data_IF_795395607068
#
_entry.id   IF_795395607068
#
_cell.length_a   1.000
_cell.length_b   1.000
_cell.length_c   1.000
_cell.angle_alpha   90.00
_cell.angle_beta   90.00
_cell.angle_gamma   90.00
#
_symmetry.space_group_name_H-M   'P 1'
#
loop_
_entity.id
_entity.type
_entity.pdbx_description
1 polymer ?
#
# COMPACT_ATOMS: atom_id res chain seq x y z
N UNK A 1 11.92 -13.64 -33.27
CA UNK A 1 11.82 -14.27 -32.46
C UNK A 1 11.42 -13.23 -31.39
N UNK A 2 10.46 -13.37 -30.18
CA UNK A 2 9.91 -12.47 -29.41
C UNK A 2 8.40 -12.42 -29.69
N UNK A 3 8.08 -13.78 -29.27
CA UNK A 3 6.59 -14.45 -29.32
C UNK A 3 5.60 -13.92 -28.01
N UNK A 4 4.72 -13.65 -28.74
CA UNK A 4 2.95 -13.18 -27.96
C UNK A 4 3.04 -13.71 -26.62
N UNK A 5 2.79 -13.14 -25.50
CA UNK A 5 2.04 -13.55 -24.31
C UNK A 5 1.30 -12.50 -23.69
N UNK A 6 -0.70 -12.46 -24.48
CA UNK A 6 -1.29 -12.20 -23.49
C UNK A 6 -0.96 -12.15 -22.22
N UNK A 7 -1.31 -11.06 -21.52
CA UNK A 7 -1.51 -11.46 -20.22
C UNK A 7 -2.34 -10.20 -19.27
N UNK A 8 -3.66 -10.42 -19.34
CA UNK A 8 -4.54 -9.12 -18.15
C UNK A 8 -4.42 -10.22 -16.58
N UNK A 9 -3.35 -10.18 -16.60
CA UNK A 9 -3.15 -10.88 -14.70
C UNK A 9 -1.33 -10.25 -14.77
N UNK A 10 -1.48 -9.14 -14.10
CA UNK A 10 -0.27 -8.82 -12.71
C UNK A 10 0.87 -9.03 -13.10
N UNK A 11 2.03 -7.89 -13.55
CA UNK A 11 2.90 -8.03 -13.46
C UNK A 11 3.71 -7.83 -12.56
N UNK A 12 4.77 -9.07 -12.36
CA UNK A 12 5.29 -9.12 -11.07
C UNK A 12 6.72 -8.40 -10.95
N UNK A 13 7.04 -7.88 -9.69
CA UNK A 13 7.56 -6.39 -9.29
C UNK A 13 8.67 -6.42 -9.87
N UNK A 14 9.96 -7.72 -10.18
CA UNK A 14 11.04 -7.62 -10.51
C UNK A 14 10.73 -7.33 -12.34
N UNK A 15 9.69 -8.15 -12.96
CA UNK A 15 9.41 -7.58 -14.30
C UNK A 15 8.93 -6.17 -14.01
N UNK A 16 8.34 -5.34 -13.99
CA UNK A 16 8.14 -4.53 -13.68
C UNK A 16 8.94 -3.17 -13.45
N UNK A 17 10.15 -4.01 -12.66
CA UNK A 17 11.31 -2.90 -11.96
C UNK A 17 11.99 -2.76 -13.34
N UNK A 18 12.27 -3.74 -14.32
CA UNK A 18 13.11 -3.61 -15.31
C UNK A 18 12.69 -2.83 -16.43
N UNK A 19 11.52 -3.41 -16.76
CA UNK A 19 10.32 -2.44 -17.70
C UNK A 19 10.62 -1.06 -17.52
N UNK A 20 10.61 -0.39 -16.14
CA UNK A 20 10.64 0.65 -15.42
C UNK A 20 12.56 1.87 -15.49
N UNK A 21 13.20 1.01 -15.20
CA UNK A 21 14.92 1.14 -15.57
C UNK A 21 15.19 1.15 -17.01
N UNK A 22 14.47 0.11 -17.82
CA UNK A 22 14.75 0.27 -19.29
C UNK A 22 13.81 1.81 -20.19
N UNK A 23 12.48 1.84 -19.80
CA UNK A 23 11.80 2.97 -20.22
C UNK A 23 12.66 4.82 -19.55
N UNK A 24 12.91 4.63 -18.15
CA UNK A 24 13.58 5.81 -18.19
C UNK A 24 15.40 5.59 -17.57
N UNK A 25 16.24 4.99 -18.16
CA UNK A 25 17.78 4.77 -18.57
C UNK A 25 18.30 5.14 -17.63
N UNK A 26 19.53 6.21 -17.56
CA UNK A 26 20.80 6.43 -16.41
C UNK A 26 19.80 7.37 -15.42
N UNK A 27 18.65 7.87 -15.32
CA UNK A 27 18.28 9.10 -14.52
C UNK A 27 17.74 8.18 -13.13
N UNK A 28 17.53 7.04 -13.28
CA UNK A 28 17.25 5.70 -12.01
C UNK A 28 17.91 4.93 -12.02
N UNK A 29 19.33 5.00 -12.34
CA UNK A 29 20.70 4.36 -12.39
C UNK A 29 20.79 4.04 -11.09
N UNK A 30 21.06 4.94 -10.17
CA UNK A 30 20.98 5.28 -8.94
C UNK A 30 19.93 4.60 -7.99
N UNK A 31 18.69 4.51 -8.55
CA UNK A 31 17.01 4.20 -7.30
C UNK A 31 17.66 2.40 -8.15
N UNK A 32 18.16 1.95 -9.33
CA UNK A 32 18.03 0.94 -9.56
C UNK A 32 18.17 -0.17 -8.45
N UNK A 33 19.90 0.02 -7.85
CA UNK A 33 20.44 -0.35 -6.27
C UNK A 33 18.77 -0.95 -5.17
N UNK A 34 18.53 0.48 -5.13
CA UNK A 34 17.36 0.74 -3.52
C UNK A 34 16.05 -0.39 -4.37
N UNK A 35 15.60 -0.29 -5.69
CA UNK A 35 14.58 -1.16 -6.19
C UNK A 35 14.61 -2.54 -6.28
N UNK A 36 16.36 -2.87 -6.56
CA UNK A 36 16.82 -4.24 -6.65
C UNK A 36 16.82 -5.16 -5.06
N UNK A 37 16.66 -3.92 -4.35
CA UNK A 37 16.80 -4.54 -2.42
C UNK A 37 15.10 -4.48 -2.27
N UNK A 38 14.41 -3.86 -2.70
CA UNK A 38 13.00 -3.86 -2.13
C UNK A 38 12.18 -5.57 -3.42
N UNK A 39 12.33 -5.77 -4.64
CA UNK A 39 12.25 -6.51 -5.39
C UNK A 39 13.10 -7.76 -4.74
N UNK A 40 14.01 -7.94 -3.92
CA UNK A 40 14.16 -9.11 -3.12
C UNK A 40 13.17 -9.26 -1.96
N UNK A 41 13.35 -8.05 -0.97
CA UNK A 41 12.58 -7.86 -0.18
C UNK A 41 10.79 -8.40 -0.37
N UNK A 42 9.96 -8.02 -1.24
CA UNK A 42 8.81 -8.19 -1.58
C UNK A 42 8.78 -9.53 -2.34
N UNK A 43 9.58 -10.19 -3.05
CA UNK A 43 9.63 -11.15 -3.82
C UNK A 43 9.97 -10.88 -5.17
N UNK A 44 10.64 -11.35 -5.93
CA UNK A 44 10.59 -11.09 -7.95
C UNK A 44 9.44 -11.75 -8.59
N UNK A 45 8.92 -12.31 -8.14
CA UNK A 45 7.63 -12.70 -8.67
C UNK A 45 5.87 -12.02 -7.64
N UNK A 46 6.79 -11.02 -6.65
CA UNK A 46 5.36 -10.63 -6.06
C UNK A 46 4.49 -9.58 -6.94
N UNK A 47 3.64 -9.99 -7.15
CA UNK A 47 2.85 -8.74 -7.98
C UNK A 47 2.50 -7.32 -7.42
N UNK A 48 2.71 -6.44 -7.90
CA UNK A 48 3.06 -4.77 -8.39
C UNK A 48 1.72 -4.48 -7.34
N UNK A 49 0.65 -4.85 -7.74
CA UNK A 49 -0.36 -4.06 -6.83
C UNK A 49 -0.91 -4.76 -5.52
N UNK A 50 -0.13 -5.68 -5.01
CA UNK A 50 -0.08 -6.48 -3.79
C UNK A 50 0.71 -5.92 -2.81
N UNK A 51 1.54 -4.56 -3.46
CA UNK A 51 2.34 -4.16 -2.31
C UNK A 51 1.66 -2.95 -2.06
N UNK A 52 1.78 -3.33 -0.26
CA UNK A 52 0.87 -2.53 0.46
C UNK A 52 1.56 -1.80 0.88
N UNK A 53 1.41 -0.08 1.71
CA UNK A 53 2.23 0.91 1.97
C UNK A 53 2.82 0.41 3.43
N UNK A 54 2.75 -0.93 4.03
CA UNK A 54 3.25 -1.43 5.28
C UNK A 54 4.58 -2.00 4.83
N UNK A 55 5.31 -2.74 3.58
CA UNK A 55 6.00 -2.87 3.00
C UNK A 55 7.04 -2.37 2.32
N UNK A 56 6.43 -0.90 2.02
CA UNK A 56 6.91 0.30 1.59
C UNK A 56 7.38 0.96 2.80
N UNK A 57 6.85 1.53 4.30
CA UNK A 57 7.16 1.37 5.21
C UNK A 57 8.18 0.97 6.06
N UNK A 58 8.54 -0.68 5.44
CA UNK A 58 9.32 -1.20 6.44
C UNK A 58 10.65 -1.32 5.50
N UNK A 59 10.47 -1.07 4.20
CA UNK A 59 11.62 -1.23 3.42
C UNK A 59 12.26 0.47 3.62
N UNK A 60 11.32 1.44 4.03
CA UNK A 60 11.92 3.17 3.79
C UNK A 60 12.66 3.31 5.24
N UNK A 61 11.65 2.40 6.34
CA UNK A 61 12.60 2.41 7.91
C UNK A 61 13.86 1.83 7.55
N UNK A 62 13.96 0.39 6.83
CA UNK A 62 15.08 0.08 7.38
C UNK A 62 16.54 0.73 7.06
N UNK A 63 16.54 2.22 6.45
CA UNK A 63 17.68 2.69 6.64
C UNK A 63 17.24 3.97 8.04
N UNK A 64 18.47 3.80 8.77
CA UNK A 64 18.71 4.65 9.58
C UNK A 64 19.31 6.40 9.28
N UNK A 65 19.49 6.49 8.15
CA UNK A 65 20.18 7.74 7.63
C UNK A 65 19.05 8.56 6.92
N UNK A 66 18.86 9.71 7.21
CA UNK A 66 17.88 10.41 6.63
C UNK A 66 18.08 10.52 4.84
N UNK A 67 19.00 11.22 5.05
CA UNK A 67 19.68 11.52 3.16
C UNK A 67 18.41 10.04 2.16
N UNK A 68 19.19 8.65 2.51
CA UNK A 68 19.37 7.44 1.64
C UNK A 68 17.95 6.94 2.24
N UNK A 69 17.00 7.28 3.33
CA UNK A 69 15.62 7.09 3.08
C UNK A 69 14.78 7.86 2.19
N UNK A 70 14.96 9.28 2.11
CA UNK A 70 14.34 10.04 0.83
C UNK A 70 15.15 9.42 -0.42
N UNK A 71 16.47 9.22 -0.96
CA UNK A 71 16.48 8.68 -1.52
C UNK A 71 15.45 7.05 -2.64
N UNK A 72 15.07 6.12 -1.23
CA UNK A 72 14.50 5.17 -1.26
C UNK A 72 13.23 5.77 -1.63
N UNK A 73 12.70 6.76 -0.84
CA UNK A 73 11.01 7.36 -1.16
C UNK A 73 11.03 7.43 -2.47
N UNK A 74 11.84 8.51 -2.68
CA UNK A 74 12.14 9.03 -4.11
C UNK A 74 12.07 8.19 -5.42
N UNK A 75 12.79 7.10 -5.43
CA UNK A 75 12.66 6.08 -6.30
C UNK A 75 11.48 5.01 -6.32
N UNK A 76 10.70 4.49 -4.79
CA UNK A 76 9.66 4.35 -4.96
C UNK A 76 8.73 4.87 -5.38
N UNK A 77 8.59 6.19 -5.23
CA UNK A 77 7.34 7.04 -6.15
C UNK A 77 7.59 7.18 -7.48
N UNK A 78 8.93 7.37 -7.94
CA UNK A 78 8.94 7.62 -9.20
C UNK A 78 8.63 5.75 -10.45
N UNK A 79 8.96 4.80 -9.45
CA UNK A 79 8.41 3.27 -9.78
C UNK A 79 7.12 3.74 -9.98
N UNK A 80 6.25 3.88 -9.12
CA UNK A 80 4.51 3.59 -8.77
C UNK A 80 3.90 4.34 -9.44
N UNK A 81 4.67 5.78 -10.15
CA UNK A 81 4.02 6.82 -11.00
C UNK A 81 4.17 6.02 -12.14
N UNK A 82 4.84 5.43 -12.87
CA UNK A 82 5.70 4.63 -13.75
C UNK A 82 4.37 3.53 -14.05
N UNK A 83 4.09 2.91 -12.51
CA UNK A 83 3.37 1.62 -12.79
C UNK A 83 1.96 1.80 -13.03
N UNK A 84 1.35 3.13 -12.84
CA UNK A 84 0.60 3.71 -12.59
C UNK A 84 0.31 4.42 -13.78
N UNK A 85 1.46 5.12 -14.55
CA UNK A 85 0.95 5.34 -16.11
C UNK A 85 0.75 3.89 -17.02
N UNK A 86 1.74 2.98 -16.81
CA UNK A 86 1.63 1.75 -17.62
C UNK A 86 0.29 1.13 -16.71
N UNK A 87 -0.87 1.42 -16.38
CA UNK A 87 -1.80 0.56 -16.35
C UNK A 87 -1.50 -0.24 -15.06
N UNK A 88 -0.30 -0.83 -14.47
CA UNK A 88 -0.04 -2.11 -13.35
C UNK A 88 -0.52 -2.06 -12.13
N UNK A 89 -0.89 -0.61 -11.68
CA UNK A 89 -1.49 -0.73 -10.30
C UNK A 89 -2.58 0.68 -10.34
N UNK A 90 -3.51 -0.12 -9.51
CA UNK A 90 -4.51 1.23 -9.84
C UNK A 90 -4.57 2.61 -8.72
N UNK A 91 -3.38 2.60 -8.22
CA UNK A 91 -3.32 3.09 -6.91
C UNK A 91 -1.67 3.27 -7.01
N UNK A 92 -1.04 4.83 -6.46
CA UNK A 92 -0.20 4.68 -6.00
C UNK A 92 0.27 4.57 -4.29
N UNK A 93 0.93 3.22 -3.89
CA UNK A 93 0.69 3.14 -2.23
C UNK A 93 2.12 4.38 -1.83
N UNK A 94 3.06 4.47 -2.85
CA UNK A 94 4.08 5.39 -1.98
C UNK A 94 4.15 7.05 -2.23
N UNK A 95 3.03 7.44 -2.48
CA UNK A 95 2.57 8.74 -2.81
C UNK A 95 2.27 9.34 -1.56
N UNK A 96 2.09 8.83 -0.69
CA UNK A 96 2.07 8.98 1.05
C UNK A 96 3.08 8.68 1.88
N UNK A 97 4.26 8.69 1.41
CA UNK A 97 5.39 8.94 1.82
C UNK A 97 6.53 10.16 1.27
N UNK A 98 5.99 10.63 0.84
CA UNK A 98 6.44 12.03 0.17
C UNK A 98 5.99 13.04 1.12
N UNK A 99 6.66 13.67 1.64
CA UNK A 99 6.21 15.03 3.15
C UNK A 99 6.38 15.63 1.61
N UNK A 100 5.04 15.62 1.28
CA UNK A 100 4.85 17.28 0.70
C UNK A 100 5.52 18.29 1.28
N UNK A 101 7.06 19.09 0.54
CA UNK A 101 7.23 20.21 0.28
C UNK A 101 5.73 21.01 -0.20
N UNK A 102 5.18 21.89 0.56
CA UNK A 102 4.13 23.00 0.35
C UNK A 102 3.12 22.82 -0.76
N UNK A 103 2.34 21.91 -1.33
CA UNK A 103 1.94 22.04 -2.68
C UNK A 103 0.15 22.21 -1.90
N UNK A 104 -0.14 23.34 -2.64
CA UNK A 104 -1.60 24.07 -2.23
C UNK A 104 -2.49 22.97 -2.67
N UNK A 105 -3.40 22.54 -2.10
CA UNK A 105 -4.71 21.63 -1.69
C UNK A 105 -5.09 21.91 -2.90
N UNK A 106 -4.99 21.49 -4.39
CA UNK A 106 -6.58 20.89 -5.39
C UNK A 106 -7.09 20.13 -5.07
N UNK A 107 -8.24 20.95 -4.87
CA UNK A 107 -9.75 20.80 -4.25
C UNK A 107 -10.15 19.37 -5.06
N UNK A 108 -10.37 18.10 -4.49
CA UNK A 108 -10.56 17.01 -4.72
C UNK A 108 -12.34 17.44 -5.45
N UNK A 109 -12.81 16.16 -6.42
CA UNK A 109 -14.13 17.24 -7.05
C UNK A 109 -14.82 16.77 -5.74
N UNK A 110 -16.22 17.05 -5.62
CA UNK A 110 -17.00 16.80 -5.11
C UNK A 110 -17.94 15.46 -5.33
N UNK A 111 -17.20 14.20 -3.86
CA UNK A 111 -17.76 12.92 -3.73
C UNK A 111 -19.18 12.91 -3.54
N UNK A 112 -19.95 12.43 -4.72
CA UNK A 112 -21.16 12.50 -4.82
C UNK A 112 -22.59 12.50 -3.08
N UNK A 113 -22.79 13.25 -3.02
CA UNK A 113 -23.13 13.27 -2.07
C UNK A 113 -24.38 12.21 -1.00
N UNK A 114 -23.62 12.45 -0.12
CA UNK A 114 -24.29 10.87 0.80
C UNK A 114 -24.29 11.72 2.25
N UNK A 115 -25.69 11.76 2.51
CA UNK A 115 -26.48 12.29 3.62
C UNK A 115 -25.23 12.38 4.88
N UNK A 116 -25.42 13.47 5.76
CA UNK A 116 -24.25 13.72 7.33
C UNK A 116 -25.60 12.10 8.42
N UNK A 117 -24.74 11.76 8.64
CA UNK A 117 -24.89 10.52 9.28
C UNK A 117 -25.56 11.36 10.86
N UNK A 118 -26.57 11.41 11.47
CA UNK A 118 -26.72 11.85 12.75
C UNK A 118 -26.39 10.97 13.81
N UNK A 119 -25.36 10.82 14.61
CA UNK A 119 -25.10 9.67 15.54
C UNK A 119 -24.83 10.28 17.08
N UNK A 120 -26.00 9.57 17.33
CA UNK A 120 -25.98 9.90 19.01
C UNK A 120 -24.83 9.62 19.39
N UNK A 121 -24.66 10.24 20.96
CA UNK A 121 -23.40 9.93 21.65
C UNK A 121 -23.05 8.60 21.66
N UNK A 122 -23.87 7.55 22.25
CA UNK A 122 -23.79 6.10 22.23
C UNK A 122 -23.23 5.69 21.22
N UNK A 123 -24.19 5.81 19.74
CA UNK A 123 -23.62 5.36 18.48
C UNK A 123 -22.42 6.14 18.49
N UNK A 124 -21.77 6.73 18.17
CA UNK A 124 -20.18 7.20 17.97
C UNK A 124 -19.33 6.34 18.94
N UNK A 125 -19.64 6.03 20.42
CA UNK A 125 -19.07 5.15 21.37
C UNK A 125 -19.14 3.94 20.56
N UNK A 126 -20.34 3.38 20.11
CA UNK A 126 -20.36 1.75 19.70
C UNK A 126 -18.97 1.88 18.09
N UNK A 127 -19.26 2.61 17.43
CA UNK A 127 -18.14 2.90 16.54
C UNK A 127 -16.91 2.87 16.93
N UNK A 128 -16.60 3.79 17.56
CA UNK A 128 -15.29 3.81 18.14
C UNK A 128 -14.81 2.43 19.23
N UNK A 129 -15.72 1.47 19.63
CA UNK A 129 -15.33 0.48 20.66
C UNK A 129 -15.34 -0.31 19.13
N UNK A 130 -16.13 -0.45 18.34
CA UNK A 130 -15.69 -1.30 16.77
C UNK A 130 -14.67 -0.94 16.51
N UNK A 131 -14.25 -0.16 15.88
CA UNK A 131 -12.62 0.36 15.60
C UNK A 131 -11.46 0.04 16.55
N UNK A 132 -11.85 0.12 17.93
CA UNK A 132 -10.91 -0.45 18.98
C UNK A 132 -10.63 -2.55 18.42
N UNK A 133 -11.42 -3.15 18.51
CA UNK A 133 -11.60 -4.48 18.56
C UNK A 133 -10.95 -4.70 16.76
N UNK A 134 -11.34 -4.11 15.89
CA UNK A 134 -10.64 -4.26 14.41
C UNK A 134 -9.32 -3.85 15.06
N UNK A 135 -8.96 -3.25 15.93
CA UNK A 135 -7.38 -2.83 15.73
C UNK A 135 -6.57 -4.06 16.81
N UNK A 136 -7.55 -4.62 17.43
CA UNK A 136 -6.93 -5.29 17.97
C UNK A 136 -6.94 -6.88 17.15
N UNK A 137 -7.98 -6.99 16.15
CA UNK A 137 -8.24 -8.47 14.79
C UNK A 137 -6.57 -7.92 14.29
N UNK A 138 -6.52 -6.72 13.73
CA UNK A 138 -5.10 -6.62 12.87
C UNK A 138 -3.99 -6.87 13.59
N UNK A 139 -4.00 -6.12 14.91
CA UNK A 139 -2.69 -6.73 15.21
C UNK A 139 -2.03 -8.45 15.33
N UNK A 140 -3.73 -9.15 15.79
CA UNK A 140 -3.67 -10.78 15.63
C UNK A 140 -2.95 -11.01 14.22
N UNK A 141 -3.80 -10.65 13.16
CA UNK A 141 -3.80 -10.97 11.73
C UNK A 141 -2.23 -10.75 11.12
N UNK A 142 -1.49 -9.26 11.86
CA UNK A 142 -0.29 -9.46 11.46
C UNK A 142 0.52 -10.54 11.80
N UNK A 143 0.56 -11.19 13.27
CA UNK A 143 0.82 -12.05 13.93
C UNK A 143 1.18 -13.10 13.19
N UNK A 144 -0.39 -13.38 13.11
CA UNK A 144 -0.28 -14.65 11.95
C UNK A 144 0.46 -14.71 10.55
N UNK A 145 0.30 -13.02 9.88
CA UNK A 145 1.01 -13.27 8.66
C UNK A 145 2.45 -13.63 8.54
N UNK A 146 2.98 -12.98 9.91
CA UNK A 146 4.52 -13.24 10.17
C UNK A 146 4.65 -14.41 10.50
N UNK A 147 4.12 -15.30 11.42
CA UNK A 147 4.35 -16.71 11.47
C UNK A 147 4.33 -17.93 10.47
N UNK A 148 3.41 -16.93 9.23
CA UNK A 148 3.11 -18.19 8.14
C UNK A 148 4.21 -17.68 6.91
N UNK A 149 5.01 -16.25 7.60
CA UNK A 149 6.15 -15.86 6.92
C UNK A 149 7.29 -16.53 7.24
N UNK A 150 7.43 -17.05 8.61
CA UNK A 150 8.80 -17.83 9.18
C UNK A 150 8.45 -19.61 8.58
N UNK A 151 7.66 -20.10 8.32
CA UNK A 151 7.50 -21.02 7.98
C UNK A 151 8.19 -21.39 6.32
N UNK A 152 8.80 -20.43 6.02
CA UNK A 152 9.80 -20.85 4.89
C UNK A 152 9.00 -20.41 3.38
N UNK A 153 8.22 -21.37 3.21
CA UNK A 153 7.69 -21.89 1.95
C UNK A 153 6.40 -20.72 1.52
N UNK A 154 6.03 -19.84 1.10
CA UNK A 154 5.55 -18.28 0.55
C UNK A 154 4.61 -18.94 -0.33
N UNK A 155 5.11 -19.73 -1.30
CA UNK A 155 4.82 -19.89 -3.01
C UNK A 155 3.52 -20.46 -3.22
N UNK A 156 3.32 -21.22 -2.12
CA UNK A 156 2.05 -22.47 -1.93
C UNK A 156 1.19 -21.78 -1.29
N UNK A 157 1.46 -21.21 -0.08
CA UNK A 157 0.70 -20.70 1.17
C UNK A 157 -0.48 -20.09 1.44
N UNK A 158 -1.58 -20.68 1.14
CA UNK A 158 -2.86 -20.71 1.26
C UNK A 158 -3.27 -19.29 2.65
N UNK A 159 -3.21 -20.26 3.52
CA UNK A 159 -3.21 -19.43 4.85
C UNK A 159 -2.10 -18.11 4.63
N UNK A 160 -1.09 -17.84 4.23
CA UNK A 160 -0.86 -16.73 3.89
C UNK A 160 -1.35 -15.45 3.08
N UNK A 161 -1.84 -16.06 2.04
CA UNK A 161 -2.54 -15.11 1.23
C UNK A 161 -4.29 -15.43 1.76
N UNK A 162 -4.51 -15.66 2.32
CA UNK A 162 -6.08 -15.74 3.60
C UNK A 162 -6.03 -14.62 4.72
N UNK A 163 -4.54 -14.59 5.53
CA UNK A 163 -3.96 -13.65 6.35
C UNK A 163 -3.81 -12.36 5.85
N UNK A 164 -3.64 -12.21 4.70
CA UNK A 164 -3.10 -10.85 4.11
C UNK A 164 -4.51 -10.38 3.23
N UNK A 165 -5.24 -10.91 3.15
CA UNK A 165 -6.73 -10.35 2.79
C UNK A 165 -7.43 -10.27 3.91
N UNK A 166 -7.34 -11.03 5.01
CA UNK A 166 -8.24 -10.78 5.87
C UNK A 166 -7.76 -8.80 6.70
N UNK A 167 -6.31 -8.91 6.19
CA UNK A 167 -5.67 -7.56 6.75
C UNK A 167 -6.19 -6.98 6.43
N UNK A 168 -6.23 -6.80 5.13
CA UNK A 168 -6.80 -5.46 3.80
C UNK A 168 -8.11 -5.80 4.09
N UNK A 169 -9.24 -6.55 4.67
CA UNK A 169 -10.75 -6.62 4.80
C UNK A 169 -10.43 -5.99 6.09
N UNK A 170 -10.05 -5.88 7.20
CA UNK A 170 -9.52 -5.45 8.69
C UNK A 170 -9.46 -3.88 8.31
N UNK A 171 -8.72 -3.63 7.18
CA UNK A 171 -7.96 -1.92 7.43
C UNK A 171 -9.19 -1.24 6.53
N UNK A 172 -10.23 -1.72 5.69
CA UNK A 172 -11.22 -0.92 4.89
C UNK A 172 -12.08 -0.75 5.98
N UNK A 173 -12.20 -1.43 6.78
CA UNK A 173 -13.42 -1.78 7.66
C UNK A 173 -13.21 -0.40 8.82
N UNK A 174 -11.97 -0.39 9.24
CA UNK A 174 -11.68 0.53 10.43
C UNK A 174 -12.07 2.18 9.60
N UNK A 175 -11.05 2.12 8.20
CA UNK A 175 -11.20 3.25 7.47
C UNK A 175 -12.58 3.44 7.42
N UNK A 176 -13.36 2.34 6.75
CA UNK A 176 -15.22 2.76 6.77
C UNK A 176 -15.42 3.49 8.34
N UNK A 177 -15.46 2.93 9.13
CA UNK A 177 -16.16 3.32 10.24
C UNK A 177 -15.29 4.66 11.06
N UNK A 178 -14.02 5.04 10.74
CA UNK A 178 -13.31 6.08 11.06
C UNK A 178 -13.97 7.22 10.26
N UNK A 179 -14.18 6.85 8.83
CA UNK A 179 -15.03 8.24 7.79
C UNK A 179 -16.65 8.29 8.25
N UNK A 180 -16.98 7.14 9.01
CA UNK A 180 -18.52 7.90 9.35
C UNK A 180 -18.39 8.28 10.63
N UNK A 181 -17.34 8.02 11.60
CA UNK A 181 -17.05 9.08 12.75
C UNK A 181 -16.48 10.64 12.10
N UNK A 182 -15.82 10.62 11.33
CA UNK A 182 -15.46 11.85 10.39
C UNK A 182 -16.68 12.48 10.29
N UNK A 183 -17.97 12.29 9.85
CA UNK A 183 -19.31 12.64 9.15
C UNK A 183 -19.77 12.91 10.09
N UNK A 184 -19.74 12.26 11.40
CA UNK A 184 -21.05 12.77 12.47
C UNK A 184 -20.78 13.63 12.85
N UNK A 185 -22.15 14.80 12.67
CA UNK A 185 -22.28 15.70 13.24
C UNK A 185 -22.79 15.78 14.29
N UNK A 186 -22.49 16.25 15.68
CA UNK A 186 -22.58 16.91 16.48
C UNK A 186 -24.21 17.56 16.49
N UNK A 187 -25.11 16.42 16.40
CA UNK A 187 -26.66 17.16 16.86
C UNK A 187 -26.48 17.26 18.34
N UNK A 188 -26.91 18.66 18.49
CA UNK A 188 -26.36 19.33 19.73
C UNK A 188 -27.96 19.80 20.13
#
# INVERSE_FOLDING_TARGET
MGEELGTGGSIGLGRAVEAFLASNGAAVATMRAELSRFVVLCGRECPIFTIAGTEIGEFVSEVKKPAERRRRVEALVAFFEYAKTSGWVRSNPAAGLVQKKDVPIKKAAPRAQRKPIELSPEGRRAIEAEIQRLNEERARTIEEVREARSDGDLSENAPYHAAREKLAMIEAQIREYQDMLLRAVSSE
#
